data_IF_587069380757
#
_entry.id   IF_587069380757
#
_cell.length_a   1.000
_cell.length_b   1.000
_cell.length_c   1.000
_cell.angle_alpha   90.00
_cell.angle_beta   90.00
_cell.angle_gamma   90.00
#
_symmetry.space_group_name_H-M   'P 1'
#
loop_
_entity.id
_entity.type
_entity.pdbx_description
1 polymer ?
#
# COMPACT_ATOMS: atom_id res chain seq x y z
N UNK A 1 -11.02 -68.84 -37.58
CA UNK A 1 -9.80 -67.48 -37.41
C UNK A 1 -10.33 -66.12 -36.87
N UNK A 2 -9.85 -66.22 -35.50
CA UNK A 2 -10.76 -64.63 -34.89
C UNK A 2 -9.67 -63.39 -35.19
N UNK A 3 -10.55 -62.39 -35.89
CA UNK A 3 -9.66 -61.07 -35.66
C UNK A 3 -10.29 -60.34 -34.83
N UNK A 4 -9.40 -59.66 -33.53
CA UNK A 4 -9.03 -58.96 -32.50
C UNK A 4 -9.43 -57.39 -32.56
N UNK A 5 -10.68 -57.11 -32.18
CA UNK A 5 -10.45 -55.35 -32.52
C UNK A 5 -9.54 -54.62 -31.58
N UNK A 6 -8.84 -53.59 -32.51
CA UNK A 6 -7.58 -52.79 -31.81
C UNK A 6 -8.15 -51.38 -31.48
N UNK A 7 -9.61 -51.46 -31.41
CA UNK A 7 -10.09 -49.70 -31.59
C UNK A 7 -10.31 -49.32 -30.06
N UNK A 8 -10.46 -50.23 -29.08
CA UNK A 8 -10.66 -49.51 -27.68
C UNK A 8 -9.60 -48.32 -27.28
N UNK A 9 -8.44 -49.00 -27.62
CA UNK A 9 -7.03 -48.25 -26.89
C UNK A 9 -6.65 -46.95 -27.33
N UNK A 10 -6.86 -46.50 -28.77
CA UNK A 10 -6.69 -45.38 -29.57
C UNK A 10 -7.89 -44.05 -28.80
N UNK A 11 -8.98 -44.81 -28.75
CA UNK A 11 -9.57 -43.34 -28.21
C UNK A 11 -9.55 -43.30 -26.79
N UNK A 12 -9.14 -44.18 -25.34
CA UNK A 12 -8.87 -43.85 -23.71
C UNK A 12 -7.16 -42.99 -24.14
N UNK A 13 -6.17 -42.98 -25.09
CA UNK A 13 -5.03 -42.61 -25.44
C UNK A 13 -5.65 -40.64 -25.23
N UNK A 14 -6.64 -40.89 -26.40
CA UNK A 14 -6.99 -39.40 -27.10
C UNK A 14 -7.73 -38.65 -26.11
N UNK A 15 -8.23 -39.17 -24.89
CA UNK A 15 -9.05 -38.68 -24.17
C UNK A 15 -8.14 -38.21 -22.92
N UNK A 16 -7.05 -38.74 -22.82
CA UNK A 16 -5.99 -38.53 -21.46
C UNK A 16 -5.37 -37.97 -21.86
N UNK A 17 -4.80 -37.57 -23.35
CA UNK A 17 -3.82 -36.50 -23.63
C UNK A 17 -4.61 -35.22 -23.61
N UNK A 18 -5.92 -35.06 -23.94
CA UNK A 18 -6.63 -33.52 -24.13
C UNK A 18 -6.83 -33.09 -22.44
N UNK A 19 -6.74 -33.95 -21.24
CA UNK A 19 -6.51 -33.36 -20.35
C UNK A 19 -5.23 -32.35 -19.36
N UNK A 20 -4.26 -33.12 -19.96
CA UNK A 20 -2.76 -32.87 -20.11
C UNK A 20 -2.54 -30.99 -20.52
N UNK A 21 -2.68 -31.29 -22.16
CA UNK A 21 -2.98 -29.86 -22.36
C UNK A 21 -3.45 -28.46 -21.42
N UNK A 22 -5.08 -28.98 -21.57
CA UNK A 22 -6.10 -28.08 -21.17
C UNK A 22 -5.39 -27.72 -19.36
N UNK A 23 -4.53 -28.29 -18.79
CA UNK A 23 -4.25 -28.06 -17.25
C UNK A 23 -3.03 -27.10 -17.70
N UNK A 24 -1.94 -27.06 -18.96
CA UNK A 24 -1.09 -25.93 -18.98
C UNK A 24 -1.47 -24.82 -19.42
N UNK A 25 -2.27 -25.04 -20.29
CA UNK A 25 -3.36 -23.68 -20.90
C UNK A 25 -4.16 -22.99 -19.70
N UNK A 26 -4.46 -23.35 -18.27
CA UNK A 26 -4.94 -23.11 -17.54
C UNK A 26 -3.73 -22.69 -16.43
N UNK A 27 -2.58 -22.96 -16.40
CA UNK A 27 -1.79 -22.29 -15.68
C UNK A 27 -1.52 -21.17 -16.51
N UNK A 28 -0.75 -20.86 -17.47
CA UNK A 28 -0.49 -19.59 -18.58
C UNK A 28 -2.18 -18.65 -18.71
N UNK A 29 -3.37 -18.79 -18.32
CA UNK A 29 -4.20 -17.90 -17.59
C UNK A 29 -3.89 -17.40 -16.36
N UNK A 30 -3.72 -18.30 -15.48
CA UNK A 30 -3.74 -18.07 -14.02
C UNK A 30 -2.19 -17.23 -14.04
N UNK A 31 -1.17 -17.12 -14.87
CA UNK A 31 -0.13 -16.45 -14.48
C UNK A 31 0.05 -14.79 -14.84
N UNK A 32 -1.01 -14.94 -16.05
CA UNK A 32 -1.31 -13.91 -17.43
C UNK A 32 -1.99 -13.18 -16.03
N UNK A 33 -2.94 -13.77 -15.34
CA UNK A 33 -4.20 -12.87 -14.25
C UNK A 33 -3.02 -12.47 -13.28
N UNK A 34 -2.28 -12.83 -12.68
CA UNK A 34 -1.16 -12.70 -11.57
C UNK A 34 -0.26 -11.72 -12.08
N UNK A 35 0.13 -11.59 -13.30
CA UNK A 35 0.84 -10.57 -14.01
C UNK A 35 0.08 -8.98 -13.67
N UNK A 36 -1.11 -9.45 -14.35
CA UNK A 36 -2.07 -8.29 -13.99
C UNK A 36 -2.12 -7.89 -12.79
N UNK A 37 -2.21 -8.88 -11.95
CA UNK A 37 -2.78 -8.32 -10.60
C UNK A 37 -1.02 -7.97 -9.66
N UNK A 38 -0.31 -8.14 -10.15
CA UNK A 38 0.98 -7.50 -9.76
C UNK A 38 0.91 -6.18 -10.54
N UNK A 39 0.87 -5.73 -12.06
CA UNK A 39 1.10 -4.16 -12.33
C UNK A 39 0.01 -3.47 -11.41
N UNK A 40 -1.28 -4.08 -11.73
CA UNK A 40 -2.21 -2.56 -10.36
C UNK A 40 -1.71 -2.74 -8.60
N UNK A 41 -1.06 -3.49 -8.00
CA UNK A 41 -0.35 -3.21 -7.44
C UNK A 41 1.20 -2.75 -7.24
N UNK A 42 1.74 -2.68 -8.26
CA UNK A 42 3.12 -2.42 -8.46
C UNK A 42 3.28 -0.91 -8.27
N UNK A 43 3.87 -0.26 -7.43
CA UNK A 43 4.79 1.14 -7.34
C UNK A 43 5.11 1.20 -9.14
N UNK A 44 5.06 2.87 -9.37
CA UNK A 44 5.43 2.91 -10.93
C UNK A 44 6.88 2.82 -11.43
N UNK A 45 7.67 2.78 -10.82
CA UNK A 45 9.19 2.25 -11.01
C UNK A 45 9.03 0.74 -10.80
N UNK A 46 7.84 -0.03 -10.29
CA UNK A 46 8.03 -1.45 -10.92
C UNK A 46 7.11 -2.02 -11.70
N UNK A 47 6.05 -1.30 -12.16
CA UNK A 47 4.92 -1.40 -12.98
C UNK A 47 5.57 -1.81 -13.75
N UNK A 48 5.94 -0.90 -14.90
CA UNK A 48 6.95 -1.43 -16.22
C UNK A 48 7.43 -2.27 -16.02
N UNK A 49 8.39 -2.22 -15.07
CA UNK A 49 9.01 -3.93 -15.14
C UNK A 49 7.82 -5.41 -15.33
N UNK A 50 7.42 -5.11 -14.44
CA UNK A 50 6.02 -6.11 -14.10
C UNK A 50 5.92 -6.35 -15.74
N UNK A 51 4.88 -5.00 -16.22
CA UNK A 51 4.67 -5.25 -17.54
C UNK A 51 5.09 -5.82 -18.39
N UNK A 52 6.63 -5.58 -19.03
CA UNK A 52 7.54 -5.85 -19.79
C UNK A 52 8.05 -7.66 -19.44
N UNK A 53 8.06 -7.81 -18.06
CA UNK A 53 7.76 -9.99 -17.83
C UNK A 53 6.78 -10.03 -18.54
N UNK A 54 5.32 -9.58 -18.19
CA UNK A 54 4.19 -10.59 -18.32
C UNK A 54 4.59 -10.10 -20.25
N UNK A 55 4.68 -9.47 -20.86
CA UNK A 55 5.00 -9.33 -22.31
C UNK A 55 5.72 -10.01 -23.13
N UNK A 56 7.09 -10.74 -21.80
CA UNK A 56 7.98 -11.33 -22.26
C UNK A 56 7.29 -12.68 -22.35
N UNK A 57 6.33 -13.09 -21.36
CA UNK A 57 5.89 -14.35 -21.30
C UNK A 57 4.64 -14.61 -22.01
N UNK A 58 3.62 -13.67 -22.34
CA UNK A 58 2.80 -14.00 -23.52
C UNK A 58 4.08 -13.79 -25.26
N UNK A 59 4.72 -13.50 -25.53
CA UNK A 59 5.75 -13.92 -26.17
C UNK A 59 6.12 -14.63 -26.36
N UNK A 60 6.47 -15.45 -25.71
CA UNK A 60 7.21 -16.55 -25.37
C UNK A 60 6.12 -17.86 -25.35
N UNK A 61 5.42 -17.78 -24.75
CA UNK A 61 4.16 -18.42 -25.29
C UNK A 61 3.44 -18.62 -26.76
N UNK A 62 3.56 -17.64 -27.42
CA UNK A 62 2.96 -17.46 -28.87
C UNK A 62 4.07 -17.72 -29.68
N UNK A 63 5.15 -17.95 -29.73
CA UNK A 63 6.43 -18.98 -30.11
C UNK A 63 6.34 -20.42 -29.78
N UNK A 64 5.50 -20.68 -28.99
CA UNK A 64 5.29 -22.45 -28.36
C UNK A 64 5.63 -23.58 -29.66
N UNK A 65 5.99 -24.48 -29.55
CA UNK A 65 5.76 -25.45 -30.71
C UNK A 65 4.28 -26.22 -30.99
N UNK A 66 4.15 -26.27 -32.13
CA UNK A 66 2.85 -26.54 -32.40
C UNK A 66 2.37 -28.27 -32.29
N UNK A 67 3.13 -28.80 -32.28
CA UNK A 67 3.19 -30.75 -31.64
C UNK A 67 3.32 -30.94 -30.13
N UNK A 68 1.91 -31.12 -30.18
CA UNK A 68 1.14 -31.55 -28.91
C UNK A 68 2.16 -31.77 -27.55
N UNK A 69 2.79 -33.06 -27.84
CA UNK A 69 4.23 -33.38 -27.00
C UNK A 69 4.67 -32.27 -26.93
N UNK A 70 4.98 -31.45 -27.54
CA UNK A 70 6.44 -30.67 -27.32
C UNK A 70 5.94 -29.07 -27.17
N UNK A 71 4.76 -28.97 -26.94
CA UNK A 71 4.14 -27.66 -26.53
C UNK A 71 3.35 -28.58 -25.09
N UNK A 72 3.12 -29.52 -24.73
CA UNK A 72 3.00 -29.63 -23.33
C UNK A 72 3.94 -29.29 -22.29
N UNK A 73 5.24 -29.80 -22.91
CA UNK A 73 6.76 -30.18 -21.74
C UNK A 73 7.43 -28.12 -22.14
N UNK A 74 7.05 -27.70 -23.04
CA UNK A 74 7.26 -25.97 -23.35
C UNK A 74 6.70 -25.45 -22.23
N UNK A 75 5.33 -25.63 -22.24
CA UNK A 75 4.83 -25.02 -21.11
C UNK A 75 4.97 -25.04 -20.03
N UNK A 76 4.91 -26.47 -19.37
CA UNK A 76 5.26 -26.98 -18.14
C UNK A 76 6.23 -25.75 -17.87
N UNK A 77 7.35 -26.31 -18.62
CA UNK A 77 8.68 -25.55 -18.26
C UNK A 77 8.85 -23.67 -18.47
N UNK A 78 7.84 -22.84 -19.53
CA UNK A 78 7.25 -21.67 -19.30
C UNK A 78 6.61 -21.06 -18.47
N UNK A 79 5.51 -21.97 -17.97
CA UNK A 79 4.74 -22.09 -16.40
C UNK A 79 5.70 -21.78 -15.23
N UNK A 80 6.45 -23.01 -15.19
CA UNK A 80 7.46 -23.21 -14.13
C UNK A 80 8.34 -21.46 -13.50
N UNK A 81 8.84 -21.37 -14.69
CA UNK A 81 9.69 -20.44 -14.69
C UNK A 81 8.91 -18.96 -14.22
N UNK A 82 8.11 -18.81 -14.63
CA UNK A 82 7.13 -17.54 -14.61
C UNK A 82 6.69 -17.70 -13.47
N UNK A 83 6.06 -18.92 -12.96
CA UNK A 83 5.57 -18.58 -11.08
C UNK A 83 6.90 -18.18 -10.28
N UNK A 84 7.93 -18.72 -10.51
CA UNK A 84 9.20 -17.86 -10.13
C UNK A 84 9.05 -17.04 -9.92
N UNK A 85 9.33 -16.32 -11.20
CA UNK A 85 9.93 -14.78 -11.50
C UNK A 85 8.94 -13.41 -10.64
N UNK A 86 7.42 -14.18 -10.97
CA UNK A 86 6.03 -13.79 -10.53
C UNK A 86 6.43 -13.98 -8.74
N UNK A 87 6.59 -15.16 -7.89
CA UNK A 87 6.95 -15.13 -6.78
C UNK A 87 8.01 -14.21 -6.36
N UNK A 88 9.44 -13.61 -7.08
CA UNK A 88 10.21 -12.93 -7.04
C UNK A 88 9.44 -11.31 -7.44
N UNK A 89 8.73 -10.99 -7.51
CA UNK A 89 8.05 -9.64 -8.17
C UNK A 89 7.07 -9.57 -6.86
N UNK A 90 6.38 -10.53 -6.44
CA UNK A 90 5.55 -10.21 -5.26
C UNK A 90 6.42 -9.59 -4.56
N UNK A 91 7.71 -10.11 -3.91
CA UNK A 91 8.41 -9.79 -2.98
C UNK A 91 9.12 -8.42 -3.08
N UNK A 92 8.84 -8.12 -4.40
CA UNK A 92 9.57 -7.04 -4.79
C UNK A 92 8.64 -5.97 -4.75
N UNK A 93 7.40 -6.28 -5.39
CA UNK A 93 6.31 -5.30 -5.18
C UNK A 93 5.99 -5.39 -3.49
N UNK A 94 5.80 -6.20 -2.75
CA UNK A 94 5.83 -5.65 -1.58
C UNK A 94 6.41 -4.91 -0.90
N UNK A 95 8.02 -5.56 -0.78
CA UNK A 95 9.10 -4.53 -0.18
C UNK A 95 9.19 -3.18 -0.57
N UNK A 96 8.35 -2.72 -2.12
CA UNK A 96 8.62 -1.28 -2.21
C UNK A 96 6.99 -0.73 -1.50
N UNK A 97 6.43 -1.53 -1.46
CA UNK A 97 5.04 -0.98 -1.14
C UNK A 97 5.21 -0.57 0.61
N UNK A 98 5.84 -1.42 1.20
CA UNK A 98 6.03 -1.49 2.93
C UNK A 98 7.57 -0.40 3.00
N UNK A 99 8.50 -0.25 1.87
CA UNK A 99 9.58 0.80 1.64
C UNK A 99 8.65 2.60 1.80
N UNK A 100 7.40 2.56 0.50
CA UNK A 100 6.59 3.40 0.56
C UNK A 100 5.93 3.96 1.51
N UNK A 101 5.27 2.93 2.46
CA UNK A 101 4.49 3.58 3.37
C UNK A 101 5.21 3.87 4.99
N UNK A 102 6.79 3.26 4.95
CA UNK A 102 7.80 3.87 6.07
C UNK A 102 8.17 4.76 5.80
N UNK A 103 8.42 5.25 4.64
CA UNK A 103 8.52 6.75 4.38
C UNK A 103 7.15 7.50 4.69
N UNK A 104 6.24 7.67 4.21
CA UNK A 104 5.24 8.34 4.04
C UNK A 104 5.39 8.44 5.87
N UNK A 105 4.96 7.62 6.78
CA UNK A 105 5.00 7.47 8.15
C UNK A 105 5.84 8.44 8.93
N UNK A 106 7.52 7.98 8.44
CA UNK A 106 8.49 9.07 8.88
C UNK A 106 8.04 10.04 8.25
N UNK A 107 7.46 10.71 7.29
CA UNK A 107 7.54 12.42 6.66
C UNK A 107 6.03 12.91 7.98
N UNK A 108 5.24 11.94 7.82
CA UNK A 108 4.47 12.29 9.07
C UNK A 108 4.70 12.43 10.56
N UNK A 109 5.65 11.39 10.78
CA UNK A 109 6.18 12.01 11.91
C UNK A 109 7.14 12.62 12.38
N UNK A 110 7.90 13.32 11.59
CA UNK A 110 8.64 14.57 11.30
C UNK A 110 7.49 15.83 11.41
N UNK A 111 6.85 15.76 10.70
CA UNK A 111 5.61 16.58 10.36
C UNK A 111 5.01 17.41 11.83
N UNK A 112 4.36 15.60 12.44
CA UNK A 112 4.18 15.90 13.97
C UNK A 112 4.92 16.23 15.15
N UNK A 113 6.68 15.96 14.74
CA UNK A 113 7.48 16.61 15.67
C UNK A 113 7.45 18.44 15.63
N UNK A 114 7.27 18.79 14.53
CA UNK A 114 6.88 20.21 14.75
C UNK A 114 5.97 20.41 15.61
N UNK A 115 4.96 20.07 15.90
CA UNK A 115 3.74 20.64 16.68
C UNK A 115 4.05 20.36 17.87
N UNK A 116 5.14 20.12 18.48
CA UNK A 116 5.56 19.02 20.18
C UNK A 116 5.72 20.58 20.77
N UNK A 117 5.24 20.59 21.90
CA UNK A 117 5.61 21.77 22.66
C UNK A 117 4.07 22.33 23.26
N UNK A 118 4.57 23.92 24.38
CA UNK A 118 3.39 24.30 24.88
C UNK A 118 3.36 25.43 23.92
N UNK A 119 2.27 25.84 23.06
CA UNK A 119 1.45 26.80 22.62
C UNK A 119 0.71 27.48 23.15
N UNK A 120 0.95 29.02 22.75
CA UNK A 120 -0.10 30.22 23.63
C UNK A 120 -0.18 31.48 22.73
N UNK A 121 -1.44 31.80 23.20
CA UNK A 121 -2.05 32.83 21.85
C UNK A 121 -3.29 33.09 21.72
N UNK A 122 -3.80 34.29 21.89
CA UNK A 122 -5.17 34.58 21.57
C UNK A 122 -6.18 33.89 22.31
N UNK A 123 -5.84 33.55 23.75
CA UNK A 123 -6.80 33.29 25.17
C UNK A 123 -6.53 31.75 24.44
N UNK A 124 -5.96 31.10 23.71
CA UNK A 124 -5.48 30.03 23.65
C UNK A 124 -4.57 29.48 23.89
N UNK A 125 -3.99 28.25 24.79
CA UNK A 125 -3.24 27.34 25.16
C UNK A 125 -3.63 26.15 24.88
N UNK A 126 -2.56 25.63 24.12
CA UNK A 126 -2.02 24.16 23.24
C UNK A 126 -0.77 23.62 23.72
N UNK A 127 -1.13 22.07 24.74
CA UNK A 127 0.38 21.54 24.87
C UNK A 127 0.42 20.41 24.31
N UNK A 128 1.36 19.49 23.48
CA UNK A 128 1.20 18.64 22.71
C UNK A 128 2.99 17.89 23.10
N UNK A 129 2.38 16.60 23.67
CA UNK A 129 3.23 16.14 23.96
C UNK A 129 4.12 15.34 23.38
N UNK A 130 5.16 14.49 23.31
CA UNK A 130 5.91 13.78 22.18
C UNK A 130 5.14 12.36 21.61
N UNK A 131 4.66 11.64 23.02
CA UNK A 131 3.70 10.32 23.41
C UNK A 131 2.23 11.43 22.57
N UNK A 132 1.98 12.39 22.09
CA UNK A 132 0.66 12.25 21.93
C UNK A 132 -0.32 13.07 22.87
N UNK A 133 -0.37 13.46 23.84
CA UNK A 133 -0.73 13.70 25.02
C UNK A 133 -1.26 15.26 24.56
N UNK A 134 -2.36 15.70 24.43
CA UNK A 134 -2.94 17.40 24.11
C UNK A 134 -3.43 17.72 25.76
N UNK A 135 -3.14 18.67 25.84
CA UNK A 135 -3.95 19.95 27.06
C UNK A 135 -4.04 20.97 26.44
N UNK A 136 -5.40 21.14 26.52
CA UNK A 136 -6.00 22.31 25.81
C UNK A 136 -6.85 23.53 26.99
N UNK A 137 -6.64 24.63 26.67
CA UNK A 137 -7.61 25.82 27.44
C UNK A 137 -7.15 27.03 26.01
N UNK A 138 -9.08 27.14 26.00
CA UNK A 138 -9.38 28.42 25.24
C UNK A 138 -9.99 29.57 26.45
N UNK A 139 -10.11 30.81 26.61
CA UNK A 139 -10.90 31.89 27.00
C UNK A 139 -11.24 32.53 26.15
N UNK A 140 -12.36 32.69 25.58
CA UNK A 140 -12.89 33.55 24.46
C UNK A 140 -14.17 34.17 24.69
N UNK A 141 -14.45 35.34 24.66
CA UNK A 141 -15.63 35.64 25.22
C UNK A 141 -16.59 35.81 26.41
N UNK A 142 -15.69 34.95 27.69
CA UNK A 142 -16.65 35.01 28.72
C UNK A 142 -17.05 33.52 29.18
N UNK A 143 -16.24 32.57 27.77
CA UNK A 143 -16.73 31.11 28.14
C UNK A 143 -14.71 30.66 27.96
N UNK A 144 -15.16 29.39 28.95
CA UNK A 144 -13.81 28.83 29.38
C UNK A 144 -14.30 27.07 28.56
N UNK A 145 -13.30 27.02 27.62
CA UNK A 145 -13.13 25.37 27.13
C UNK A 145 -12.32 24.83 27.44
N UNK A 146 -11.89 23.51 28.15
CA UNK A 146 -10.80 22.82 28.67
C UNK A 146 -11.17 21.46 28.27
N UNK A 147 -9.69 20.77 27.76
CA UNK A 147 -9.37 19.48 27.87
C UNK A 147 -7.87 19.07 28.10
N UNK A 148 -8.38 17.94 28.64
CA UNK A 148 -6.90 17.65 29.47
C UNK A 148 -6.99 16.27 29.44
N UNK A 149 -5.55 15.59 29.21
CA UNK A 149 -5.43 14.18 28.88
C UNK A 149 -6.12 13.49 27.95
N UNK A 150 -6.44 14.09 27.02
CA UNK A 150 -7.19 13.45 25.43
C UNK A 150 -5.30 13.15 24.67
N UNK A 151 -5.48 12.27 23.96
CA UNK A 151 -4.75 11.20 22.88
C UNK A 151 -5.00 11.85 21.88
N UNK A 152 -3.76 12.71 20.69
CA UNK A 152 -4.10 12.37 19.15
C UNK A 152 -4.65 11.25 18.91
N UNK A 153 -5.85 10.51 17.89
CA UNK A 153 -6.02 9.58 17.46
C UNK A 153 -5.84 9.73 16.10
N UNK A 154 -5.54 10.75 15.73
CA UNK A 154 -5.63 11.10 13.89
C UNK A 154 -4.89 12.09 13.91
N UNK A 155 -3.63 12.23 12.74
CA UNK A 155 -3.38 13.56 12.53
C UNK A 155 -3.19 13.87 10.77
N UNK A 156 -3.36 14.81 10.59
CA UNK A 156 -3.63 15.21 9.39
C UNK A 156 -3.14 16.11 8.79
N UNK A 157 -2.19 17.21 7.55
CA UNK A 157 -1.33 17.98 7.13
C UNK A 157 -2.54 19.10 7.57
N UNK A 158 -3.62 19.28 7.57
CA UNK A 158 -4.61 20.09 7.46
C UNK A 158 -5.71 20.40 9.31
N UNK A 159 -5.72 19.29 9.70
CA UNK A 159 -6.10 19.05 11.22
C UNK A 159 -5.77 18.01 12.15
N UNK A 160 -5.95 17.77 13.01
CA UNK A 160 -5.64 16.70 14.15
C UNK A 160 -6.77 16.40 15.47
N UNK A 161 -7.03 15.72 15.38
CA UNK A 161 -8.17 15.03 15.77
C UNK A 161 -7.18 14.65 17.29
N UNK A 162 -8.53 14.83 18.69
CA UNK A 162 -7.65 13.86 19.73
C UNK A 162 -8.91 13.46 20.25
N UNK A 163 -8.86 12.53 20.63
CA UNK A 163 -9.80 11.60 21.70
C UNK A 163 -9.72 11.36 22.80
N UNK A 164 -10.19 11.71 23.89
CA UNK A 164 -10.74 11.22 25.29
C UNK A 164 -12.04 10.33 25.80
N UNK A 165 -11.99 9.32 26.39
CA UNK A 165 -13.30 8.19 26.50
C UNK A 165 -14.01 8.13 25.07
N UNK A 166 -13.57 7.92 24.33
CA UNK A 166 -14.71 8.12 22.90
C UNK A 166 -14.76 9.47 22.52
N UNK A 167 -14.53 10.29 22.61
CA UNK A 167 -14.98 11.76 22.50
C UNK A 167 -14.14 12.00 21.70
N UNK A 168 -14.17 12.80 20.14
CA UNK A 168 -13.31 12.92 19.17
C UNK A 168 -13.66 14.65 19.20
N UNK A 169 -12.57 15.59 19.30
CA UNK A 169 -12.52 16.94 19.10
C UNK A 169 -11.65 17.16 17.77
N UNK A 170 -11.92 17.65 17.08
CA UNK A 170 -11.01 18.15 16.10
C UNK A 170 -10.33 19.29 16.15
N UNK A 171 -8.92 19.84 15.61
CA UNK A 171 -8.04 21.04 15.78
C UNK A 171 -7.96 21.15 14.38
N UNK A 172 -8.18 22.14 13.43
CA UNK A 172 -8.07 22.78 12.38
C UNK A 172 -6.73 23.62 12.74
N UNK A 173 -5.50 23.17 11.35
CA UNK A 173 -4.63 23.62 11.27
C UNK A 173 -4.65 24.75 9.83
N UNK A 174 -4.29 26.25 10.52
CA UNK A 174 -4.95 27.32 9.68
C UNK A 174 -3.57 27.43 9.22
N UNK A 175 -2.73 27.54 9.74
CA UNK A 175 -0.94 27.44 9.35
C UNK A 175 -0.17 26.74 10.23
N UNK A 176 0.65 26.04 9.46
CA UNK A 176 1.92 25.20 10.26
C UNK A 176 2.84 25.80 11.73
N UNK A 177 3.61 25.03 11.97
CA UNK A 177 4.63 26.02 12.57
C UNK A 177 5.47 26.27 11.72
N UNK A 178 5.44 27.16 11.84
CA UNK A 178 7.11 28.04 11.18
C UNK A 178 7.69 29.05 12.46
N UNK A 179 9.55 28.60 12.16
CA UNK A 179 10.15 29.90 12.55
C UNK A 179 10.59 31.07 11.67
N UNK A 180 10.04 31.94 12.83
CA UNK A 180 10.57 33.31 11.98
C UNK A 180 11.95 33.66 13.15
N UNK A 181 12.78 34.46 12.81
CA UNK A 181 13.43 35.02 13.93
C UNK A 181 13.52 34.90 15.13
N UNK A 182 13.71 33.26 15.11
CA UNK A 182 13.75 32.35 16.36
C UNK A 182 12.52 32.55 17.27
N UNK A 183 11.57 32.49 16.71
CA UNK A 183 10.20 32.70 17.17
C UNK A 183 9.50 32.05 16.67
N UNK A 184 8.85 30.76 16.96
CA UNK A 184 8.22 29.60 16.44
C UNK A 184 6.61 30.14 16.36
N UNK A 185 6.03 30.30 15.24
CA UNK A 185 4.46 30.56 15.36
C UNK A 185 3.78 29.50 14.59
N UNK A 186 2.32 29.50 14.93
CA UNK A 186 1.31 28.70 13.96
C UNK A 186 0.03 28.95 13.91
N UNK A 187 -0.80 28.37 13.28
CA UNK A 187 -2.35 29.04 13.59
C UNK A 187 -2.94 27.41 13.51
N UNK A 188 -4.09 28.11 14.84
CA UNK A 188 -4.54 26.48 15.13
C UNK A 188 -6.23 26.99 15.39
N UNK A 189 -7.20 26.39 14.59
CA UNK A 189 -8.93 26.80 14.71
C UNK A 189 -9.25 28.70 15.23
N UNK A 190 -7.94 29.36 13.60
CA UNK A 190 -7.84 30.64 13.74
C UNK A 190 -7.53 31.39 15.07
N UNK A 191 -6.96 30.62 16.12
CA UNK A 191 -5.82 31.39 16.83
C UNK A 191 -4.35 31.35 16.55
N UNK A 192 -3.66 31.96 16.55
CA UNK A 192 -2.28 32.29 15.88
C UNK A 192 -1.75 32.23 17.66
N UNK A 193 -0.83 31.52 17.33
CA UNK A 193 -0.29 30.51 18.62
C UNK A 193 1.71 30.99 18.51
N UNK A 194 2.23 31.27 19.67
CA UNK A 194 3.69 31.24 19.57
C UNK A 194 4.39 30.32 21.10
N UNK A 195 5.25 29.49 20.53
CA UNK A 195 5.91 28.45 21.56
C UNK A 195 6.70 29.27 22.48
N UNK A 196 5.86 28.76 23.42
CA UNK A 196 6.84 29.28 24.71
C UNK A 196 7.06 28.50 25.58
N UNK A 197 7.08 27.22 25.63
CA UNK A 197 8.56 26.26 26.44
C UNK A 197 8.18 25.02 25.36
N UNK A 198 9.70 24.14 25.89
CA UNK A 198 9.70 22.62 25.19
C UNK A 198 9.83 21.80 26.51
#
# INVERSE_FOLDING_TARGET
MLRRPLLPLLLLVVLLACNGLSMKEAGYRNNVKDYNELVEKATPPLKATVEAKRAAYQEAYAKLPSAESDRIKALDALNKAADKEIKDLEAQVEAANKANAAKDKAAMDAYRAKFVGTWEGDGMRLRIEPGGRVEYERSSGGVNKSLNGASVSEFRRDAFDVSLMGIKTTFKIDKEPTEDNGVWTMTVDGARLKKVGG
#
